data_IF_348639361187
#
_entry.id   IF_348639361187
#
_cell.length_a   1.000
_cell.length_b   1.000
_cell.length_c   1.000
_cell.angle_alpha   90.00
_cell.angle_beta   90.00
_cell.angle_gamma   90.00
#
_symmetry.space_group_name_H-M   'P 1'
#
loop_
_entity.id
_entity.type
_entity.pdbx_description
1 polymer ?
#
# COMPACT_ATOMS: atom_id res chain seq x y z
N UNK A 1 57.00 3.23 14.37
CA UNK A 1 56.72 3.57 12.75
C UNK A 1 57.79 3.24 12.13
N UNK A 2 58.19 2.52 11.01
CA UNK A 2 57.25 2.46 10.06
C UNK A 2 56.79 1.34 9.43
N UNK A 3 55.15 1.54 8.77
CA UNK A 3 54.87 1.67 8.01
C UNK A 3 54.84 1.44 6.67
N UNK A 4 54.83 0.32 6.16
CA UNK A 4 54.08 0.03 4.62
C UNK A 4 52.76 -0.23 4.01
N UNK A 5 52.64 0.60 3.34
CA UNK A 5 51.52 0.90 3.01
C UNK A 5 51.33 0.25 1.24
N UNK A 6 50.53 -0.85 0.93
CA UNK A 6 50.40 -1.24 -0.49
C UNK A 6 48.89 -2.11 -0.07
N UNK A 7 47.83 -1.02 -0.07
CA UNK A 7 47.21 -0.69 -1.92
C UNK A 7 46.52 -2.15 -2.06
N UNK A 8 45.84 -2.59 -1.45
CA UNK A 8 45.24 -3.34 -1.96
C UNK A 8 43.66 -2.86 -2.26
N UNK A 9 43.03 -1.92 -3.15
CA UNK A 9 42.18 -1.50 -4.07
C UNK A 9 41.71 -2.76 -4.25
N UNK A 10 40.69 -3.64 -3.89
CA UNK A 10 39.35 -4.57 -4.05
C UNK A 10 38.61 -3.95 -4.89
N UNK A 11 38.37 -3.31 -6.03
CA UNK A 11 37.78 -2.62 -6.75
C UNK A 11 36.38 -3.41 -6.83
N UNK A 12 35.29 -2.56 -7.16
CA UNK A 12 33.80 -2.85 -7.27
C UNK A 12 33.63 -4.15 -8.13
N UNK A 13 32.85 -4.89 -7.21
CA UNK A 13 31.63 -5.85 -7.36
C UNK A 13 30.13 -5.86 -7.27
N UNK A 14 29.88 -3.64 -7.23
CA UNK A 14 28.40 -3.89 -7.62
C UNK A 14 28.08 -4.65 -8.70
N UNK A 15 27.30 -5.57 -8.58
CA UNK A 15 26.52 -6.08 -10.01
C UNK A 15 25.08 -5.16 -9.90
N UNK A 16 25.64 -4.11 -10.72
CA UNK A 16 24.42 -3.03 -11.28
C UNK A 16 23.32 -3.85 -11.91
N UNK A 17 22.12 -4.35 -11.18
CA UNK A 17 21.00 -4.91 -11.66
C UNK A 17 20.66 -4.65 -13.43
N UNK A 18 21.12 -5.49 -14.09
CA UNK A 18 20.80 -5.25 -15.63
C UNK A 18 19.19 -5.03 -15.91
N UNK A 19 19.25 -3.41 -15.90
CA UNK A 19 18.33 -2.64 -16.17
C UNK A 19 17.63 -3.67 -17.26
N UNK A 20 16.41 -3.93 -17.61
CA UNK A 20 15.37 -4.60 -18.70
C UNK A 20 14.97 -3.60 -19.35
N UNK A 21 15.46 -3.31 -20.24
CA UNK A 21 15.32 -2.01 -21.06
C UNK A 21 13.91 -1.87 -22.01
N UNK A 22 13.35 -3.08 -21.70
CA UNK A 22 11.94 -3.19 -22.80
C UNK A 22 10.56 -3.38 -22.04
N UNK A 23 10.24 -2.81 -20.84
CA UNK A 23 8.89 -2.56 -20.63
C UNK A 23 8.44 -1.52 -20.98
N UNK A 24 7.28 -1.15 -21.28
CA UNK A 24 6.67 0.18 -21.13
C UNK A 24 5.77 0.39 -19.99
N UNK A 25 6.64 1.29 -18.95
CA UNK A 25 6.28 1.43 -17.58
C UNK A 25 5.04 2.85 -17.42
N UNK A 26 4.38 3.01 -18.02
CA UNK A 26 2.91 3.85 -18.24
C UNK A 26 2.46 3.26 -17.19
N UNK A 27 1.70 4.77 -16.83
CA UNK A 27 0.80 4.48 -15.35
C UNK A 27 -0.77 3.98 -16.38
N UNK A 28 -1.64 3.52 -15.56
CA UNK A 28 -3.26 3.35 -15.97
C UNK A 28 -3.87 4.86 -16.80
N UNK A 29 -3.54 5.96 -15.65
CA UNK A 29 -4.03 6.93 -15.74
C UNK A 29 -2.92 8.36 -15.99
N UNK A 30 -2.99 9.21 -16.59
CA UNK A 30 -2.40 9.95 -16.56
C UNK A 30 -1.87 10.83 -14.87
N UNK A 31 -0.30 11.26 -14.54
CA UNK A 31 -0.57 11.45 -13.32
C UNK A 31 -1.25 12.92 -13.03
N UNK A 32 -1.89 13.79 -13.78
CA UNK A 32 -2.26 15.17 -13.48
C UNK A 32 -3.94 15.01 -13.45
N UNK A 33 -4.35 13.70 -13.38
CA UNK A 33 -5.62 13.19 -12.74
C UNK A 33 -5.62 12.84 -11.11
N UNK A 34 -4.84 12.86 -10.48
CA UNK A 34 -4.80 12.50 -8.92
C UNK A 34 -5.14 14.61 -8.34
N UNK A 35 -5.72 15.52 -9.26
CA UNK A 35 -5.58 16.77 -8.59
C UNK A 35 -7.03 16.63 -8.98
N UNK A 36 -7.72 15.72 -10.24
CA UNK A 36 -9.06 15.86 -9.92
C UNK A 36 -9.77 14.87 -9.02
N UNK A 37 -9.11 13.70 -8.79
CA UNK A 37 -9.75 12.76 -7.45
C UNK A 37 -9.59 13.66 -6.06
N UNK A 38 -8.50 13.55 -5.69
CA UNK A 38 -8.53 14.02 -4.85
C UNK A 38 -9.27 15.13 -4.16
N UNK A 39 -9.10 15.13 -3.17
CA UNK A 39 -10.42 16.26 -2.76
C UNK A 39 -10.15 16.13 -1.17
N UNK A 40 -9.45 17.91 -0.67
CA UNK A 40 -9.72 17.92 0.60
C UNK A 40 -10.74 18.28 1.72
N UNK A 41 -11.68 18.63 0.92
CA UNK A 41 -12.92 18.86 1.84
C UNK A 41 -13.56 18.19 2.65
N UNK A 42 -13.77 18.66 3.68
CA UNK A 42 -14.11 17.43 4.67
C UNK A 42 -15.50 17.02 4.13
N UNK A 43 -15.10 15.69 4.66
CA UNK A 43 -16.31 14.60 4.23
C UNK A 43 -16.45 14.42 2.86
N UNK A 44 -15.63 14.71 2.33
CA UNK A 44 -15.51 14.50 0.70
C UNK A 44 -14.82 12.49 0.38
N UNK A 45 -15.11 12.21 -0.01
CA UNK A 45 -15.01 10.67 -0.51
C UNK A 45 -14.23 10.68 -1.49
N UNK A 46 -13.57 10.04 -1.90
CA UNK A 46 -12.92 9.20 -3.18
C UNK A 46 -12.09 7.67 -2.76
N UNK A 47 -11.68 7.34 -3.97
CA UNK A 47 -11.53 5.73 -4.10
C UNK A 47 -10.03 6.25 -4.03
N UNK A 48 -9.38 5.75 -3.19
CA UNK A 48 -7.92 5.43 -3.13
C UNK A 48 -6.91 5.01 -4.45
N UNK A 49 -8.01 3.79 -4.71
CA UNK A 49 -7.53 3.10 -5.89
C UNK A 49 -7.24 3.73 -7.08
N UNK A 50 -8.01 4.93 -7.27
CA UNK A 50 -7.94 5.62 -8.57
C UNK A 50 -6.28 6.54 -8.47
N UNK A 51 -6.31 7.01 -7.32
CA UNK A 51 -4.95 7.44 -6.86
C UNK A 51 -3.84 6.49 -7.58
N UNK A 52 -3.96 5.45 -6.98
CA UNK A 52 -3.06 4.44 -7.57
C UNK A 52 -3.10 3.91 -8.32
N UNK A 53 -3.37 4.25 -9.67
CA UNK A 53 -3.56 4.14 -11.08
C UNK A 53 -2.93 5.31 -11.44
N UNK A 54 -2.78 6.21 -10.98
CA UNK A 54 -2.00 7.55 -11.57
C UNK A 54 -0.16 7.71 -11.39
N UNK A 55 -0.21 6.31 -10.62
CA UNK A 55 1.19 6.37 -9.96
C UNK A 55 2.11 5.17 -10.10
N UNK A 56 1.28 3.82 -10.33
CA UNK A 56 1.26 2.05 -10.14
C UNK A 56 1.59 2.29 -11.92
N UNK A 57 2.38 1.48 -12.21
CA UNK A 57 2.83 0.69 -13.68
C UNK A 57 1.19 0.36 -13.80
N UNK A 58 0.86 0.37 -15.09
CA UNK A 58 -0.64 -0.31 -15.67
C UNK A 58 -0.53 -1.70 -15.69
N UNK A 59 -1.54 -2.39 -14.95
CA UNK A 59 -2.13 -3.50 -15.13
C UNK A 59 -1.13 -4.10 -13.84
N UNK A 60 -0.04 -3.58 -13.28
CA UNK A 60 0.83 -4.17 -12.06
C UNK A 60 0.28 -4.27 -10.63
N UNK A 61 -0.91 -3.60 -10.74
CA UNK A 61 -1.88 -3.80 -9.03
C UNK A 61 -2.25 -5.29 -8.65
N UNK A 62 -1.99 -6.21 -7.84
CA UNK A 62 -2.98 -7.46 -7.58
C UNK A 62 -3.00 -6.77 -5.69
N UNK A 63 -4.87 -7.26 -5.85
CA UNK A 63 -5.00 -6.50 -4.32
C UNK A 63 -4.96 -7.72 -2.96
N UNK A 64 -3.89 -7.16 -2.17
CA UNK A 64 -4.10 -8.62 -1.21
C UNK A 64 -5.29 -8.72 0.18
N UNK A 65 -6.40 -9.71 -0.30
CA UNK A 65 -7.41 -9.78 0.75
C UNK A 65 -8.41 -8.73 0.12
N UNK A 66 -8.80 -7.93 -0.74
CA UNK A 66 -9.65 -7.22 -1.10
C UNK A 66 -10.84 -6.84 -0.78
N UNK A 67 -11.56 -7.88 -0.01
CA UNK A 67 -12.86 -8.19 0.60
C UNK A 67 -12.52 -8.24 2.25
N UNK A 68 -11.51 -7.94 2.80
CA UNK A 68 -11.27 -7.84 4.35
C UNK A 68 -10.11 -6.86 4.73
N UNK A 69 -10.82 -6.12 6.05
CA UNK A 69 -10.34 -4.83 6.43
C UNK A 69 -10.28 -4.05 5.55
N UNK A 70 -11.53 -3.37 4.19
CA UNK A 70 -11.42 -2.45 3.45
C UNK A 70 -11.47 -1.16 3.41
N UNK A 71 -11.03 -0.61 4.79
CA UNK A 71 -10.67 0.72 5.17
C UNK A 71 -8.83 1.19 5.09
N UNK A 72 -8.52 -0.25 4.92
CA UNK A 72 -7.16 -0.03 4.17
C UNK A 72 -7.01 -0.72 2.32
N UNK A 73 -6.52 -0.36 1.85
CA UNK A 73 -5.89 -1.03 0.49
C UNK A 73 -4.42 -1.80 0.89
N UNK A 74 -4.42 -2.48 0.40
CA UNK A 74 -3.34 -3.74 0.93
C UNK A 74 -3.08 -4.02 -0.63
N UNK A 75 -1.78 -4.26 -1.34
CA UNK A 75 -1.51 -4.84 -3.13
C UNK A 75 -0.02 -4.72 -3.15
N UNK A 76 0.00 -5.87 -3.94
CA UNK A 76 1.42 -5.38 -4.51
C UNK A 76 1.42 -4.51 -6.35
N UNK A 77 2.33 -4.29 -6.66
CA UNK A 77 2.73 -3.65 -7.80
C UNK A 77 4.11 -3.00 -8.11
N UNK A 78 4.06 -2.61 -9.17
CA UNK A 78 5.17 -1.77 -10.16
C UNK A 78 5.53 -0.53 -9.81
N UNK A 79 6.22 -0.06 -9.49
CA UNK A 79 6.43 1.62 -9.99
C UNK A 79 8.12 1.82 -10.64
N UNK A 80 8.09 2.08 -12.06
CA UNK A 80 9.11 2.12 -13.10
C UNK A 80 9.78 0.65 -12.87
N UNK A 81 8.83 0.05 -12.82
CA UNK A 81 9.70 -1.46 -13.47
C UNK A 81 10.22 -1.99 -11.84
N UNK A 82 10.23 -1.45 -10.57
CA UNK A 82 10.19 -1.84 -9.40
C UNK A 82 9.11 -2.32 -8.71
N UNK A 83 9.50 -3.47 -8.30
CA UNK A 83 8.49 -4.45 -7.17
C UNK A 83 7.98 -3.74 -5.93
N UNK A 84 6.87 -3.45 -5.42
CA UNK A 84 6.79 -2.63 -4.20
C UNK A 84 5.53 -3.20 -3.56
N UNK A 85 5.91 -3.21 -2.77
CA UNK A 85 4.26 -3.39 -1.54
C UNK A 85 3.52 -2.00 -1.38
N UNK A 86 2.11 -1.71 -1.20
CA UNK A 86 1.71 -0.69 -1.14
C UNK A 86 0.64 -0.86 -0.33
N UNK A 87 0.17 -0.12 0.76
CA UNK A 87 -0.08 0.51 2.02
C UNK A 87 -1.11 1.67 2.02
N UNK A 88 -2.46 1.60 1.74
CA UNK A 88 -3.13 2.87 1.67
C UNK A 88 -4.09 3.05 2.32
N UNK A 89 -4.07 4.32 3.12
CA UNK A 89 -5.84 4.17 3.46
C UNK A 89 -6.68 4.72 2.61
N UNK A 90 -8.40 4.13 3.07
CA UNK A 90 -9.41 3.75 2.35
C UNK A 90 -10.15 5.50 2.46
N UNK A 91 -10.41 5.94 1.23
CA UNK A 91 -10.75 7.65 1.75
C UNK A 91 -12.38 7.52 0.83
N UNK A 92 -13.20 6.14 0.69
CA UNK A 92 -14.41 5.67 0.64
C UNK A 92 -15.01 5.24 1.43
N UNK A 93 -16.77 5.05 1.92
CA UNK A 93 -17.29 4.36 2.60
C UNK A 93 -17.22 2.54 2.63
N UNK A 94 -16.20 2.23 3.32
CA UNK A 94 -16.14 0.33 3.10
C UNK A 94 -17.31 -0.44 4.00
N UNK A 95 -17.63 -1.54 3.16
CA UNK A 95 -18.27 -2.49 4.50
C UNK A 95 -17.59 -3.21 5.42
N UNK A 96 -17.39 -3.33 6.68
CA UNK A 96 -16.84 -4.27 7.40
C UNK A 96 -17.71 -5.54 7.87
N UNK A 97 -17.99 -6.84 7.85
CA UNK A 97 -18.28 -8.04 8.09
C UNK A 97 -18.19 -8.18 9.89
N UNK A 98 -18.79 -7.62 10.23
CA UNK A 98 -19.24 -7.89 12.22
C UNK A 98 -19.57 -9.63 12.22
N UNK A 99 -19.24 -9.93 12.68
CA UNK A 99 -19.50 -11.37 13.69
C UNK A 99 -21.17 -11.32 13.92
N UNK A 100 -21.51 -11.84 13.48
CA UNK A 100 -23.10 -11.76 14.20
C UNK A 100 -23.23 -12.79 15.20
N UNK A 101 -24.00 -12.67 15.89
CA UNK A 101 -24.87 -13.63 16.75
C UNK A 101 -25.78 -14.58 16.32
N UNK A 102 -26.82 -15.32 16.43
CA UNK A 102 -27.52 -16.23 16.15
C UNK A 102 -28.44 -15.62 14.38
N UNK A 103 -28.33 -14.82 13.97
CA UNK A 103 -28.95 -13.88 12.85
C UNK A 103 -28.24 -13.94 12.11
N UNK A 104 -26.86 -14.32 11.89
CA UNK A 104 -26.00 -14.00 10.67
C UNK A 104 -25.02 -12.56 10.64
N UNK A 105 -24.05 -12.68 9.82
CA UNK A 105 -23.49 -11.50 9.64
C UNK A 105 -23.74 -10.37 10.02
N UNK A 106 -23.63 -9.43 10.22
CA UNK A 106 -23.80 -8.02 10.01
C UNK A 106 -23.00 -6.92 9.74
N UNK A 107 -23.55 -6.26 8.33
CA UNK A 107 -22.27 -5.36 7.79
C UNK A 107 -22.44 -3.99 8.94
N UNK A 108 -21.20 -3.45 9.10
CA UNK A 108 -21.46 -1.84 9.54
C UNK A 108 -20.56 -1.31 8.51
N UNK A 109 -21.25 -0.21 8.48
CA UNK A 109 -20.74 0.90 7.23
C UNK A 109 -19.32 1.45 7.99
N UNK A 110 -18.30 1.13 7.73
CA UNK A 110 -16.66 1.76 7.91
C UNK A 110 -16.90 3.38 7.84
N UNK A 111 -16.22 4.10 8.64
CA UNK A 111 -15.77 5.63 8.51
C UNK A 111 -14.89 5.61 7.38
N UNK A 112 -14.77 6.55 6.62
CA UNK A 112 -13.58 6.76 5.81
C UNK A 112 -11.97 7.12 6.55
N UNK A 113 -10.91 6.95 6.15
CA UNK A 113 -9.82 7.15 6.73
C UNK A 113 -9.55 7.12 8.28
N UNK A 114 -10.61 6.01 8.81
CA UNK A 114 -10.01 5.37 10.24
C UNK A 114 -9.69 3.69 10.14
N UNK A 115 -8.75 3.42 10.91
CA UNK A 115 -8.25 1.82 11.13
C UNK A 115 -8.92 1.42 11.67
N UNK A 116 -9.15 0.24 11.61
CA UNK A 116 -10.29 -0.50 11.97
C UNK A 116 -8.80 -1.75 12.79
N UNK A 117 -9.29 -2.87 13.43
CA UNK A 117 -8.96 -3.88 13.98
C UNK A 117 -8.68 -5.58 12.68
N UNK A 118 -9.62 -5.43 11.99
CA UNK A 118 -9.72 -6.42 10.80
C UNK A 118 -8.54 -5.64 9.51
N UNK A 119 -8.70 -4.40 9.46
CA UNK A 119 -7.70 -3.75 8.18
C UNK A 119 -6.64 -3.44 9.13
N UNK A 120 -6.22 -3.45 10.35
CA UNK A 120 -4.86 -3.48 10.88
C UNK A 120 -4.44 -5.30 11.25
N UNK A 121 -5.12 -6.10 11.45
CA UNK A 121 -4.79 -7.47 11.30
C UNK A 121 -4.13 -7.95 9.50
N UNK A 122 -4.84 -7.19 8.63
CA UNK A 122 -4.39 -7.32 7.37
C UNK A 122 -3.76 -6.85 6.81
N UNK A 123 -2.88 -5.63 7.32
CA UNK A 123 -1.67 -4.55 7.13
C UNK A 123 -0.36 -5.40 7.67
N UNK A 124 -0.48 -5.70 8.76
CA UNK A 124 0.46 -6.51 9.54
C UNK A 124 0.69 -7.73 9.17
N UNK A 125 -0.57 -8.58 8.58
CA UNK A 125 -0.10 -9.88 7.67
C UNK A 125 0.47 -9.13 6.29
N UNK A 126 0.33 -8.19 5.77
CA UNK A 126 0.74 -7.93 4.37
C UNK A 126 2.02 -7.44 4.54
N UNK A 127 2.42 -6.31 5.28
CA UNK A 127 3.80 -6.54 6.06
C UNK A 127 4.72 -7.15 6.25
N UNK A 128 4.40 -8.21 6.53
CA UNK A 128 5.03 -9.52 6.84
C UNK A 128 5.45 -10.38 5.84
N UNK A 129 4.60 -10.08 4.57
CA UNK A 129 4.71 -11.16 3.39
C UNK A 129 5.57 -10.18 2.75
N UNK A 130 5.35 -8.92 2.95
CA UNK A 130 6.18 -8.19 1.58
C UNK A 130 8.03 -8.21 2.54
N UNK A 131 8.08 -8.23 3.80
CA UNK A 131 9.24 -8.62 4.41
C UNK A 131 9.93 -9.61 3.93
N UNK A 132 8.74 -11.30 3.99
CA UNK A 132 9.98 -11.70 3.49
C UNK A 132 9.66 -12.07 2.15
N UNK A 133 9.18 -11.67 1.19
CA UNK A 133 9.57 -11.52 0.10
C UNK A 133 10.57 -10.02 -0.57
N UNK A 134 11.35 -9.49 0.73
CA UNK A 134 12.55 -8.76 0.57
C UNK A 134 11.61 -7.59 -0.45
N UNK A 135 10.35 -7.06 -0.39
CA UNK A 135 9.81 -6.24 -1.02
C UNK A 135 9.59 -4.53 -0.51
N UNK A 136 10.17 -4.01 -0.69
CA UNK A 136 9.86 -2.52 -0.69
C UNK A 136 8.58 -1.75 -0.41
N UNK A 137 8.31 -1.22 0.87
CA UNK A 137 7.13 -0.95 1.30
C UNK A 137 6.68 0.96 0.79
N UNK A 138 5.46 1.23 0.01
CA UNK A 138 5.21 2.22 -0.13
C UNK A 138 3.89 2.53 0.85
N UNK A 139 3.89 3.55 1.41
CA UNK A 139 2.75 3.89 2.11
C UNK A 139 2.14 4.91 1.95
N UNK A 140 0.66 5.20 1.26
CA UNK A 140 -0.10 6.04 0.99
C UNK A 140 -1.18 6.49 2.13
N UNK A 141 -0.30 7.63 2.91
CA UNK A 141 -1.06 7.89 4.15
C UNK A 141 -2.14 9.19 4.40
N UNK A 142 -3.37 8.39 4.78
CA UNK A 142 -4.44 9.54 4.76
C UNK A 142 -5.49 9.18 5.53
N UNK A 143 -4.93 9.25 7.02
CA UNK A 143 -6.21 8.61 8.22
C UNK A 143 -6.07 9.78 9.23
N UNK A 144 -7.19 9.72 9.76
CA UNK A 144 -7.33 10.23 11.26
C UNK A 144 -7.26 9.55 12.16
N UNK A 145 -6.57 8.26 12.43
CA UNK A 145 -6.44 7.32 13.64
C UNK A 145 -7.41 5.89 13.47
N UNK A 146 -6.79 4.98 14.61
CA UNK A 146 -7.40 3.64 14.65
C UNK A 146 -8.97 4.10 15.40
N UNK A 147 -9.71 3.56 15.37
CA UNK A 147 -11.49 3.20 15.29
C UNK A 147 -10.57 2.69 17.26
N UNK A 148 -11.86 3.76 17.76
CA UNK A 148 -11.83 3.25 19.34
C UNK A 148 -12.82 3.46 20.06
N UNK A 149 -13.45 2.32 21.02
CA UNK A 149 -14.37 1.92 21.78
C UNK A 149 -14.23 0.37 22.13
N UNK A 150 -15.05 -0.04 22.94
CA UNK A 150 -15.47 -1.05 23.71
C UNK A 150 -15.37 -2.09 22.83
N UNK A 151 -15.89 -2.36 21.55
CA UNK A 151 -15.95 -3.39 20.58
C UNK A 151 -14.42 -3.40 19.16
N UNK A 152 -13.35 -2.16 20.17
CA UNK A 152 -11.86 -2.49 19.30
C UNK A 152 -10.88 -2.39 20.16
N UNK A 153 -10.70 -2.72 21.31
CA UNK A 153 -10.33 -2.53 22.31
C UNK A 153 -9.91 -4.37 22.36
#
# INVERSE_FOLDING_TARGET
>A
MPKRADDDEDDDGTEAGQGDASHDHTTERPVEDVYGIYTDKPGAQFDTREILRCVIDAHSFDEYKADYGQSLVCGYASIAGRHVGIVANQRKLSQRAQPGGKAGPSYATAMPAVIYDDSADKAARFIMDCNQRKLPIVFVHDTTGFMVGRDSE
#
